data_IF_454154565340
#
_entry.id   IF_454154565340
#
_cell.length_a   1.000
_cell.length_b   1.000
_cell.length_c   1.000
_cell.angle_alpha   90.00
_cell.angle_beta   90.00
_cell.angle_gamma   90.00
#
_symmetry.space_group_name_H-M   'P 1'
#
loop_
_entity.id
_entity.type
_entity.pdbx_description
1 polymer ?
#
# COMPACT_ATOMS: atom_id res chain seq x y z
N UNK A 1 -67.52 -50.46 -23.13
CA UNK A 1 -66.97 -49.73 -21.69
C UNK A 1 -65.85 -48.77 -22.25
N UNK A 2 -66.15 -47.69 -22.57
CA UNK A 2 -65.51 -46.90 -23.26
C UNK A 2 -64.68 -46.21 -21.38
N UNK A 3 -63.40 -46.13 -21.28
CA UNK A 3 -62.67 -45.16 -20.22
C UNK A 3 -61.33 -44.78 -21.06
N UNK A 4 -61.57 -43.64 -20.92
CA UNK A 4 -60.54 -43.00 -22.22
C UNK A 4 -59.07 -42.84 -20.49
N UNK A 5 -58.18 -42.46 -21.54
CA UNK A 5 -56.89 -42.05 -21.50
C UNK A 5 -56.35 -40.78 -20.99
N UNK A 6 -55.94 -40.30 -19.19
CA UNK A 6 -54.91 -39.20 -19.07
C UNK A 6 -54.22 -38.97 -19.35
N UNK A 7 -53.60 -38.06 -20.24
CA UNK A 7 -52.54 -37.54 -20.05
C UNK A 7 -52.12 -36.75 -19.60
N UNK A 8 -51.27 -36.38 -18.60
CA UNK A 8 -50.30 -35.44 -18.03
C UNK A 8 -49.27 -34.84 -18.51
N UNK A 9 -49.68 -33.65 -18.84
CA UNK A 9 -48.76 -32.43 -19.09
C UNK A 9 -47.72 -32.33 -18.06
N UNK A 10 -46.58 -31.86 -18.04
CA UNK A 10 -45.76 -31.28 -16.86
C UNK A 10 -46.11 -29.48 -17.09
N UNK A 11 -46.10 -28.91 -16.42
CA UNK A 11 -45.86 -27.63 -16.36
C UNK A 11 -44.38 -27.04 -16.11
N UNK A 12 -43.79 -26.95 -17.12
CA UNK A 12 -42.28 -26.09 -16.53
C UNK A 12 -42.70 -24.84 -16.15
N UNK A 13 -41.95 -24.78 -14.62
CA UNK A 13 -41.79 -23.32 -14.21
C UNK A 13 -40.50 -22.42 -14.48
N UNK A 14 -40.88 -21.96 -15.58
CA UNK A 14 -39.37 -21.26 -15.98
C UNK A 14 -38.78 -20.10 -14.37
N UNK A 15 -37.88 -20.50 -14.14
CA UNK A 15 -37.56 -19.65 -13.00
C UNK A 15 -36.07 -18.71 -14.13
N UNK A 16 -36.84 -17.95 -13.93
CA UNK A 16 -36.05 -16.52 -14.00
C UNK A 16 -34.91 -15.96 -13.06
N UNK A 17 -34.13 -16.19 -13.47
CA UNK A 17 -32.50 -16.47 -12.62
C UNK A 17 -32.12 -14.77 -13.26
N UNK A 18 -32.82 -13.81 -12.48
CA UNK A 18 -32.06 -12.40 -12.54
C UNK A 18 -30.92 -13.11 -12.15
N UNK A 19 -29.54 -12.74 -12.72
CA UNK A 19 -28.47 -12.79 -13.19
C UNK A 19 -28.03 -11.43 -12.65
N UNK A 20 -27.87 -11.17 -11.14
CA UNK A 20 -27.36 -9.81 -10.61
C UNK A 20 -25.70 -9.80 -10.93
N UNK A 21 -25.19 -9.62 -12.88
CA UNK A 21 -23.54 -8.88 -12.73
C UNK A 21 -23.31 -8.30 -11.47
N UNK A 22 -22.26 -8.67 -10.37
CA UNK A 22 -21.98 -7.60 -10.13
C UNK A 22 -21.50 -6.66 -10.99
N UNK A 23 -22.36 -5.34 -10.37
CA UNK A 23 -21.55 -4.31 -11.43
C UNK A 23 -20.46 -4.01 -11.01
N UNK A 24 -18.98 -4.11 -11.37
CA UNK A 24 -17.85 -4.02 -11.57
C UNK A 24 -17.89 -2.42 -11.00
N UNK A 25 -17.76 -1.90 -9.55
CA UNK A 25 -17.42 -0.74 -9.46
C UNK A 25 -16.31 -0.64 -10.45
N UNK A 26 -16.68 0.44 -11.37
CA UNK A 26 -15.32 0.86 -12.58
C UNK A 26 -14.99 1.91 -11.68
N UNK A 27 -13.62 1.32 -11.15
CA UNK A 27 -12.68 2.55 -10.60
C UNK A 27 -12.58 4.07 -11.29
N UNK A 28 -13.00 5.06 -10.54
CA UNK A 28 -13.36 6.06 -10.75
C UNK A 28 -11.83 7.03 -10.78
N UNK A 29 -11.47 8.05 -11.31
CA UNK A 29 -10.17 8.82 -11.09
C UNK A 29 -10.61 9.91 -10.19
N UNK A 30 -9.27 9.69 -9.04
CA UNK A 30 -9.54 10.37 -7.40
C UNK A 30 -8.06 11.37 -7.61
N UNK A 31 -7.95 11.91 -6.24
CA UNK A 31 -7.03 13.51 -6.36
C UNK A 31 -6.03 12.51 -5.35
N UNK A 32 -5.83 11.05 -5.26
CA UNK A 32 -5.24 10.66 -3.91
C UNK A 32 -3.38 11.17 -4.75
N UNK A 33 -2.64 11.47 -3.71
CA UNK A 33 -0.80 11.64 -4.44
C UNK A 33 -0.49 10.75 -2.78
N UNK A 34 0.60 9.95 -2.91
CA UNK A 34 1.22 9.47 -1.74
C UNK A 34 2.56 9.44 -1.91
N UNK A 35 3.55 9.90 -0.99
CA UNK A 35 5.46 10.27 -0.92
C UNK A 35 5.36 9.33 0.13
N UNK A 36 6.28 8.48 -0.32
CA UNK A 36 7.80 7.80 0.60
C UNK A 36 8.92 8.16 1.05
N UNK A 37 9.18 8.41 1.89
CA UNK A 37 9.98 9.33 2.60
C UNK A 37 10.95 8.92 3.67
N UNK A 38 12.37 9.21 3.65
CA UNK A 38 13.13 8.94 4.87
C UNK A 38 13.86 8.07 4.95
N UNK A 39 14.14 7.18 3.63
CA UNK A 39 14.56 5.67 4.42
C UNK A 39 16.15 5.82 4.16
N UNK A 40 16.79 6.59 2.84
CA UNK A 40 17.70 6.25 2.84
C UNK A 40 18.70 7.59 3.36
N UNK A 41 18.66 8.64 4.25
CA UNK A 41 18.84 9.62 4.91
C UNK A 41 19.98 10.28 4.11
N UNK A 42 19.29 11.05 3.20
CA UNK A 42 19.66 11.79 2.04
C UNK A 42 19.68 13.66 2.33
N UNK A 43 19.02 13.42 3.72
CA UNK A 43 18.52 14.97 4.80
C UNK A 43 17.21 15.72 3.93
N UNK A 44 16.50 15.14 3.20
CA UNK A 44 15.19 15.47 2.50
C UNK A 44 14.04 15.44 3.49
N UNK A 45 13.53 17.45 4.08
CA UNK A 45 12.48 17.32 4.41
C UNK A 45 11.07 17.35 3.74
N UNK A 46 10.10 17.40 4.57
CA UNK A 46 8.74 17.24 4.00
C UNK A 46 8.61 18.40 3.39
N UNK A 47 9.00 19.90 3.83
CA UNK A 47 9.18 21.30 2.99
C UNK A 47 9.69 21.36 1.76
N UNK A 48 10.56 20.11 1.37
CA UNK A 48 11.52 19.97 0.28
C UNK A 48 10.30 19.53 -1.07
N UNK A 49 9.20 19.04 -0.56
CA UNK A 49 8.68 17.88 -1.58
C UNK A 49 7.26 19.40 -1.89
N UNK A 50 7.15 19.55 -3.20
CA UNK A 50 6.52 20.42 -3.63
C UNK A 50 4.75 19.62 -3.20
N UNK A 51 3.90 20.48 -2.82
CA UNK A 51 2.56 19.77 -2.26
C UNK A 51 1.50 20.83 -3.23
N UNK A 52 0.70 20.41 -3.64
CA UNK A 52 -0.48 20.74 -4.45
C UNK A 52 -1.58 20.61 -3.64
N UNK A 53 -2.66 21.88 -3.33
CA UNK A 53 -3.77 21.86 -2.51
C UNK A 53 -4.75 21.20 -2.67
N UNK A 54 -4.79 20.63 -4.50
CA UNK A 54 -6.02 20.54 -5.19
C UNK A 54 -5.92 18.40 -4.55
N UNK A 55 -4.89 18.10 -4.06
CA UNK A 55 -4.96 16.58 -4.03
C UNK A 55 -4.68 16.08 -2.29
N UNK A 56 -5.58 14.76 -2.20
CA UNK A 56 -5.02 14.65 -1.19
C UNK A 56 -4.04 14.00 -1.00
N UNK A 57 -3.00 14.08 0.15
CA UNK A 57 -1.44 13.87 0.16
C UNK A 57 -1.07 13.24 1.53
N UNK A 58 -0.82 12.30 0.77
CA UNK A 58 -0.32 11.51 2.55
C UNK A 58 1.45 11.44 1.95
N UNK A 59 2.34 11.79 3.31
CA UNK A 59 3.32 11.01 3.53
C UNK A 59 3.49 10.01 4.01
N UNK A 60 4.88 8.95 3.35
CA UNK A 60 4.73 7.92 4.55
C UNK A 60 5.91 7.50 4.56
N UNK A 61 6.40 8.01 6.06
CA UNK A 61 8.03 7.80 6.73
C UNK A 61 8.29 6.29 6.05
N UNK A 62 9.69 6.25 6.07
CA UNK A 62 10.14 4.87 5.87
C UNK A 62 11.56 4.55 6.08
N UNK A 63 11.56 3.66 7.11
CA UNK A 63 10.49 2.85 7.83
C UNK A 63 10.46 2.27 9.92
N UNK A 64 9.28 1.90 10.12
CA UNK A 64 9.34 1.19 11.22
C UNK A 64 9.54 -0.23 11.58
N UNK A 65 10.46 -0.57 12.02
CA UNK A 65 11.08 -1.75 11.53
C UNK A 65 11.00 -2.98 12.96
N UNK A 66 10.63 -4.10 13.42
CA UNK A 66 10.36 -4.28 14.34
C UNK A 66 11.20 -5.21 14.43
N UNK A 67 12.94 -5.41 14.43
CA UNK A 67 14.13 -5.76 14.47
C UNK A 67 15.36 -4.84 15.52
N UNK A 68 15.92 -6.09 16.01
CA UNK A 68 17.28 -4.82 17.05
C UNK A 68 17.98 -5.06 15.92
N UNK A 69 19.08 -3.91 16.28
CA UNK A 69 20.45 -3.96 15.56
C UNK A 69 21.26 -4.04 16.48
N UNK A 70 21.45 -4.30 17.72
CA UNK A 70 22.11 -4.62 19.17
C UNK A 70 23.09 -5.74 18.67
N UNK A 71 22.63 -6.70 17.72
CA UNK A 71 22.94 -7.66 17.60
C UNK A 71 23.77 -8.03 15.77
N UNK A 72 24.71 -9.00 15.71
CA UNK A 72 25.05 -8.93 14.31
C UNK A 72 24.94 -10.87 13.95
N UNK A 73 24.11 -11.20 12.99
CA UNK A 73 23.05 -10.33 12.31
C UNK A 73 21.56 -9.24 12.83
N UNK A 74 21.09 -8.28 12.21
CA UNK A 74 20.25 -7.92 13.41
C UNK A 74 19.32 -9.03 13.52
N UNK A 75 18.38 -9.10 14.51
CA UNK A 75 17.31 -9.62 14.91
C UNK A 75 15.66 -9.38 14.98
N UNK A 76 14.79 -10.21 14.62
CA UNK A 76 13.32 -9.65 15.25
C UNK A 76 13.25 -9.81 16.33
N UNK A 77 12.15 -9.11 16.81
CA UNK A 77 11.70 -8.88 17.97
C UNK A 77 10.30 -8.90 18.04
N UNK A 78 9.72 -9.51 17.39
CA UNK A 78 8.57 -10.05 17.58
C UNK A 78 7.43 -9.04 17.83
N UNK A 79 7.33 -8.52 16.82
CA UNK A 79 6.36 -6.97 16.80
C UNK A 79 7.30 -5.83 17.86
N UNK A 80 7.91 -5.81 17.88
CA UNK A 80 8.58 -4.60 18.90
C UNK A 80 9.42 -3.30 17.78
N UNK A 81 8.33 -2.44 17.35
CA UNK A 81 8.64 -1.95 15.88
C UNK A 81 9.65 -0.33 17.00
N UNK A 82 10.88 -0.10 15.90
CA UNK A 82 11.35 0.90 15.83
C UNK A 82 11.62 1.95 14.64
N UNK A 83 12.47 2.55 15.30
CA UNK A 83 12.12 4.11 14.43
C UNK A 83 13.85 3.40 13.31
N UNK A 84 13.53 3.59 11.94
CA UNK A 84 14.44 3.09 10.75
C UNK A 84 14.38 4.49 9.42
N UNK A 85 14.26 5.71 9.54
CA UNK A 85 14.29 7.04 9.10
C UNK A 85 15.09 7.99 9.74
N UNK A 86 15.34 8.78 8.66
CA UNK A 86 16.08 9.81 9.19
C UNK A 86 15.40 10.69 9.97
N UNK A 87 15.86 10.80 11.39
CA UNK A 87 14.94 11.20 12.46
C UNK A 87 15.46 12.69 12.58
N UNK A 88 16.68 12.95 12.16
CA UNK A 88 17.06 14.33 12.45
C UNK A 88 16.33 15.35 11.12
N UNK A 89 15.82 14.94 10.20
CA UNK A 89 15.21 16.08 9.49
C UNK A 89 13.69 15.43 9.40
N UNK A 90 13.19 14.53 9.61
CA UNK A 90 11.92 13.84 9.58
C UNK A 90 11.57 13.50 11.52
N UNK A 91 11.30 15.17 12.31
CA UNK A 91 11.03 14.80 13.76
C UNK A 91 9.27 14.79 13.67
N UNK A 92 9.21 14.40 15.11
CA UNK A 92 7.80 14.98 15.44
C UNK A 92 7.21 16.20 15.30
N UNK A 93 8.08 17.03 15.55
CA UNK A 93 7.72 18.70 15.24
C UNK A 93 7.87 18.98 13.91
N UNK A 94 8.58 18.34 13.22
CA UNK A 94 8.73 18.35 11.35
C UNK A 94 7.18 18.07 10.86
N UNK A 95 6.61 17.00 11.23
CA UNK A 95 5.47 16.05 11.35
C UNK A 95 4.06 16.73 11.34
N UNK A 96 4.46 17.83 12.55
CA UNK A 96 3.28 18.68 13.19
C UNK A 96 3.27 19.83 12.49
N UNK A 97 4.10 20.46 12.25
CA UNK A 97 4.57 21.23 11.48
C UNK A 97 4.35 21.66 9.57
N UNK A 98 4.27 20.36 9.32
CA UNK A 98 3.67 20.12 7.70
C UNK A 98 2.29 19.92 7.80
N UNK A 99 1.54 19.44 8.97
CA UNK A 99 0.31 18.73 8.67
C UNK A 99 -0.55 20.64 9.25
N UNK A 100 0.29 21.51 9.94
CA UNK A 100 -0.34 22.58 10.23
C UNK A 100 -0.62 23.06 8.95
N UNK A 101 0.59 23.42 8.18
CA UNK A 101 0.91 24.14 7.37
C UNK A 101 0.03 23.59 5.85
N UNK A 102 -0.50 22.70 5.50
CA UNK A 102 -1.20 21.83 4.60
C UNK A 102 -2.46 20.97 5.07
N UNK A 103 -3.93 21.74 5.38
CA UNK A 103 -4.52 20.84 5.67
C UNK A 103 -5.37 19.48 4.94
N UNK A 104 -4.36 19.45 3.73
CA UNK A 104 -4.79 18.35 2.68
C UNK A 104 -3.35 17.32 2.57
N UNK A 105 -2.78 17.30 3.75
CA UNK A 105 -1.77 16.65 4.17
C UNK A 105 -2.28 15.62 5.17
N UNK A 106 -2.08 14.12 5.31
CA UNK A 106 -1.72 13.78 6.33
C UNK A 106 -0.25 12.70 5.92
N UNK A 107 0.42 12.04 7.91
CA UNK A 107 1.43 11.39 7.74
C UNK A 107 1.32 10.14 8.44
N UNK A 108 1.79 9.06 7.69
CA UNK A 108 2.32 7.67 7.97
C UNK A 108 3.10 7.22 8.03
N UNK A 109 3.51 6.09 8.40
CA UNK A 109 4.83 4.98 8.58
C UNK A 109 4.43 3.79 8.09
N UNK A 110 5.37 3.78 7.11
CA UNK A 110 5.55 1.94 6.65
C UNK A 110 6.30 1.34 7.42
N UNK A 111 5.48 0.02 7.42
CA UNK A 111 6.19 -0.83 8.17
C UNK A 111 6.94 -2.25 7.38
N UNK A 112 8.15 -2.66 8.31
CA UNK A 112 9.51 -3.51 7.29
C UNK A 112 10.16 -3.19 6.51
N UNK A 113 9.84 -2.83 4.82
CA UNK A 113 10.96 -2.65 3.88
C UNK A 113 11.47 -3.68 3.11
N UNK A 114 12.32 -3.93 2.74
CA UNK A 114 13.16 -4.64 2.26
C UNK A 114 14.62 -5.35 3.35
N UNK A 115 14.96 -4.27 3.81
CA UNK A 115 16.14 -5.11 4.80
C UNK A 115 16.81 -3.65 5.80
N UNK A 116 17.46 -4.45 6.79
CA UNK A 116 18.13 -3.69 8.17
C UNK A 116 19.76 -3.71 8.15
N UNK A 117 20.37 -2.84 7.85
CA UNK A 117 21.46 -2.91 8.03
C UNK A 117 22.37 -4.06 6.62
N UNK A 118 21.53 -4.05 5.69
CA UNK A 118 21.78 -5.19 4.22
C UNK A 118 21.00 -6.42 5.00
N UNK A 119 20.60 -7.17 5.70
CA UNK A 119 19.86 -7.94 6.42
C UNK A 119 18.60 -8.12 5.93
N UNK A 120 17.66 -8.81 5.37
CA UNK A 120 16.63 -8.53 4.48
C UNK A 120 15.51 -9.07 5.98
N UNK A 121 14.91 -8.34 6.13
CA UNK A 121 13.70 -8.06 7.36
C UNK A 121 12.63 -8.97 7.08
N UNK A 122 12.33 -10.32 7.35
CA UNK A 122 11.56 -11.33 7.69
C UNK A 122 10.15 -10.71 8.40
N UNK A 123 9.33 -10.98 8.10
CA UNK A 123 8.06 -11.49 9.14
C UNK A 123 8.55 -12.45 9.79
N UNK A 124 8.42 -12.10 11.43
CA UNK A 124 8.77 -13.16 11.94
C UNK A 124 7.83 -12.84 13.62
N UNK A 125 6.97 -13.96 14.02
CA UNK A 125 5.98 -13.96 14.98
C UNK A 125 6.34 -15.25 15.87
N UNK A 126 6.48 -14.84 16.94
CA UNK A 126 6.59 -16.30 18.00
C UNK A 126 5.61 -16.53 18.20
N UNK A 127 4.20 -16.02 18.05
CA UNK A 127 2.87 -15.94 17.84
C UNK A 127 1.90 -14.95 17.99
N UNK A 128 0.76 -15.18 16.85
CA UNK A 128 -0.04 -14.34 16.92
C UNK A 128 -0.20 -13.49 17.94
N UNK A 129 -0.56 -13.81 19.09
CA UNK A 129 -1.40 -12.88 19.85
C UNK A 129 -0.09 -11.63 20.85
N UNK A 130 1.08 -12.41 20.86
CA UNK A 130 2.64 -12.06 21.39
C UNK A 130 3.10 -10.62 20.45
N UNK A 131 3.27 -11.26 18.96
CA UNK A 131 2.94 -10.40 17.97
C UNK A 131 2.58 -9.30 17.90
N UNK A 132 0.88 -8.93 17.79
CA UNK A 132 0.07 -8.51 17.84
C UNK A 132 -0.04 -7.17 19.42
N UNK A 133 0.19 -7.86 20.37
CA UNK A 133 0.51 -6.87 21.43
C UNK A 133 1.68 -6.33 21.24
N UNK A 134 2.73 -6.33 21.13
CA UNK A 134 4.04 -5.76 21.09
C UNK A 134 4.12 -4.68 19.98
N UNK A 135 3.59 -4.83 18.53
CA UNK A 135 3.03 -4.62 17.63
C UNK A 135 2.27 -3.17 17.81
N UNK A 136 0.93 -3.31 18.25
CA UNK A 136 0.37 -2.90 18.67
C UNK A 136 0.67 -1.63 19.92
N UNK A 137 1.06 -1.93 21.03
CA UNK A 137 1.92 -1.32 21.97
C UNK A 137 2.94 -0.09 21.48
N UNK A 138 3.82 -1.44 20.83
CA UNK A 138 5.04 -0.20 19.97
C UNK A 138 4.78 1.22 19.23
N UNK A 139 4.02 0.57 18.35
CA UNK A 139 3.28 1.86 17.12
C UNK A 139 2.61 2.95 17.85
N UNK A 140 1.36 2.53 18.59
CA UNK A 140 0.81 3.10 19.61
C UNK A 140 1.40 4.27 20.10
N UNK A 141 2.64 3.93 20.76
CA UNK A 141 3.48 4.87 21.22
C UNK A 141 3.96 6.04 20.10
N UNK A 142 4.45 5.05 18.90
CA UNK A 142 5.09 5.55 17.92
C UNK A 142 4.47 6.39 17.15
N UNK A 143 2.96 6.43 17.31
CA UNK A 143 1.87 6.99 16.14
C UNK A 143 1.68 8.13 16.86
N UNK A 144 1.51 8.17 18.66
CA UNK A 144 0.90 9.20 19.43
C UNK A 144 2.32 9.84 19.14
N UNK A 145 3.78 9.88 19.66
CA UNK A 145 5.07 10.86 19.82
C UNK A 145 5.27 11.87 18.39
N UNK A 146 4.74 10.94 17.21
CA UNK A 146 4.93 11.66 15.97
C UNK A 146 4.17 12.04 15.39
N UNK A 147 2.86 12.33 16.26
CA UNK A 147 1.49 12.53 15.07
C UNK A 147 0.68 11.78 14.02
N UNK A 148 1.19 10.64 13.93
CA UNK A 148 0.85 9.68 12.50
C UNK A 148 -1.06 9.96 12.30
N UNK A 149 -1.13 9.64 11.50
CA UNK A 149 -2.10 9.42 10.89
C UNK A 149 -2.76 7.73 10.17
N UNK A 150 -1.66 7.42 10.34
CA UNK A 150 -1.40 5.89 9.11
C UNK A 150 -0.65 5.05 9.47
N UNK A 151 -0.70 3.84 9.17
CA UNK A 151 0.29 2.52 8.59
C UNK A 151 0.26 1.93 7.61
N UNK A 152 1.60 1.93 6.68
CA UNK A 152 1.53 1.11 5.58
C UNK A 152 2.09 -0.05 5.96
N UNK A 153 1.79 -1.19 5.04
CA UNK A 153 2.06 -2.48 5.66
C UNK A 153 2.93 -2.76 4.38
N UNK A 154 4.63 -2.70 4.53
CA UNK A 154 5.53 -3.56 3.23
C UNK A 154 6.55 -4.16 3.72
N UNK A 155 5.95 -5.35 4.57
CA UNK A 155 7.01 -6.65 4.31
C UNK A 155 7.23 -7.66 3.05
N UNK A 156 8.42 -7.05 2.43
CA UNK A 156 8.58 -8.18 0.87
C UNK A 156 9.32 -9.47 1.41
N UNK A 157 9.71 -9.86 2.85
CA UNK A 157 10.37 -11.72 2.82
C UNK A 157 9.74 -11.54 3.86
N UNK A 158 9.14 -13.29 3.83
CA UNK A 158 8.34 -14.46 4.62
C UNK A 158 9.27 -15.66 5.04
N UNK A 159 10.37 -15.80 5.21
CA UNK A 159 11.08 -17.05 5.24
C UNK A 159 10.92 -18.01 4.16
N UNK A 160 11.10 -19.30 4.76
CA UNK A 160 11.14 -20.53 4.08
C UNK A 160 9.82 -20.68 4.02
N UNK A 161 8.83 -20.74 5.01
CA UNK A 161 7.73 -20.90 5.34
C UNK A 161 6.45 -20.84 4.56
N UNK A 162 7.11 -19.17 4.63
CA UNK A 162 5.48 -18.38 4.21
C UNK A 162 4.52 -18.65 4.81
N UNK A 163 4.38 -18.77 5.84
CA UNK A 163 3.04 -18.76 6.53
C UNK A 163 2.10 -17.44 6.57
N UNK A 164 1.59 -17.84 5.67
CA UNK A 164 0.32 -16.67 5.23
C UNK A 164 -0.52 -16.52 6.18
N UNK A 165 -1.33 -17.67 6.74
CA UNK A 165 -1.98 -17.59 7.94
C UNK A 165 -1.53 -16.73 9.12
N UNK A 166 -0.68 -17.11 9.67
CA UNK A 166 0.14 -16.23 10.72
C UNK A 166 0.66 -14.84 10.43
N UNK A 167 0.95 -13.88 8.94
CA UNK A 167 1.05 -12.89 8.60
C UNK A 167 0.03 -12.15 8.59
N UNK A 168 -1.27 -13.12 8.34
CA UNK A 168 -2.81 -12.62 7.60
C UNK A 168 -3.23 -12.06 9.06
N UNK A 169 -3.34 -13.24 10.24
CA UNK A 169 -3.89 -13.01 11.34
C UNK A 169 -3.06 -12.05 12.06
N UNK A 170 -1.88 -11.71 11.68
CA UNK A 170 -0.99 -10.66 12.68
C UNK A 170 -1.34 -9.50 12.19
N UNK A 171 -1.51 -8.80 10.85
CA UNK A 171 -1.15 -8.00 10.07
C UNK A 171 -3.08 -7.54 10.40
N UNK A 172 -3.62 -8.10 10.37
CA UNK A 172 -5.17 -8.00 10.58
C UNK A 172 -5.24 -7.52 11.46
N UNK A 173 -5.02 -8.18 12.80
CA UNK A 173 -5.33 -7.78 14.42
C UNK A 173 -5.13 -6.82 14.40
N UNK A 174 -3.68 -6.46 13.84
CA UNK A 174 -3.10 -4.79 14.24
C UNK A 174 -3.87 -4.13 13.75
N UNK A 175 -3.90 -3.44 12.13
CA UNK A 175 -4.29 -2.87 11.84
C UNK A 175 -6.03 -2.66 12.19
N UNK A 176 -6.95 -3.92 12.51
CA UNK A 176 -8.28 -3.48 13.55
C UNK A 176 -7.78 -3.22 14.60
N UNK A 177 -7.19 -3.34 15.38
CA UNK A 177 -6.87 -2.54 17.05
C UNK A 177 -6.37 -1.40 16.83
N UNK A 178 -5.71 -0.85 15.74
CA UNK A 178 -5.30 0.55 15.86
C UNK A 178 -6.47 1.42 15.28
N UNK A 179 -7.14 0.89 14.32
CA UNK A 179 -8.90 1.79 13.67
C UNK A 179 -9.54 1.74 15.01
N UNK A 180 -9.94 0.96 15.87
CA UNK A 180 -11.19 0.24 16.53
C UNK A 180 -10.34 1.51 17.72
N UNK A 181 -9.22 1.64 18.12
CA UNK A 181 -8.50 2.61 19.44
C UNK A 181 -8.75 3.66 18.85
N UNK A 182 -8.99 4.36 17.59
CA UNK A 182 -9.23 5.83 17.13
C UNK A 182 -7.16 5.84 17.13
N UNK A 183 -6.31 5.34 17.02
CA UNK A 183 -4.66 5.24 16.94
C UNK A 183 -4.43 5.93 15.27
N UNK A 184 -5.43 5.13 14.44
CA UNK A 184 -5.18 5.71 13.03
C UNK A 184 -6.12 5.99 12.34
N UNK A 185 -6.35 6.44 11.51
CA UNK A 185 -7.57 6.93 10.46
C UNK A 185 -7.72 6.12 9.13
N UNK A 186 -6.03 5.77 8.58
CA UNK A 186 -6.42 4.59 7.47
C UNK A 186 -5.12 3.87 7.69
N UNK A 187 -5.47 2.69 6.43
CA UNK A 187 -4.16 1.88 6.27
C UNK A 187 -3.95 1.60 5.04
N UNK A 188 -3.14 1.26 4.41
CA UNK A 188 -2.19 0.98 3.33
C UNK A 188 -1.41 -0.34 3.46
N UNK A 189 -1.41 -1.19 2.40
CA UNK A 189 -0.91 -2.63 2.02
C UNK A 189 0.48 -1.92 0.44
N UNK A 190 1.76 -2.76 0.71
CA UNK A 190 2.45 -2.33 -0.61
C UNK A 190 3.05 -3.67 -1.27
N UNK A 191 2.13 -4.25 -1.81
CA UNK A 191 2.23 -5.88 -2.52
C UNK A 191 3.13 -5.20 -4.09
N UNK A 192 3.90 -6.70 -4.32
CA UNK A 192 4.15 -6.24 -5.53
C UNK A 192 4.39 -7.29 -6.32
N UNK A 193 5.01 -7.42 -7.63
CA UNK A 193 4.56 -8.96 -8.68
C UNK A 193 5.77 -9.87 -8.19
N UNK A 194 5.89 -10.43 -7.28
CA UNK A 194 6.35 -11.25 -6.81
C UNK A 194 5.61 -12.08 -6.23
N UNK A 195 5.64 -13.69 -7.02
CA UNK A 195 4.38 -14.73 -6.35
C UNK A 195 4.29 -15.01 -4.82
N UNK A 196 5.17 -15.08 -3.79
CA UNK A 196 5.04 -15.13 -2.48
C UNK A 196 4.88 -14.25 -2.07
N UNK A 197 4.53 -12.78 -2.21
CA UNK A 197 4.37 -11.14 -1.65
C UNK A 197 2.85 -11.81 -2.02
N UNK A 198 2.64 -11.73 -3.38
CA UNK A 198 1.17 -11.35 -3.96
C UNK A 198 0.10 -12.71 -2.86
N UNK A 199 1.22 -13.91 -2.41
CA UNK A 199 -0.03 -14.85 -1.93
C UNK A 199 -0.13 -14.23 -0.71
N UNK A 200 0.73 -13.39 0.20
CA UNK A 200 1.00 -12.99 1.40
C UNK A 200 -0.34 -11.83 1.44
N UNK A 201 0.19 -10.83 0.69
CA UNK A 201 -0.83 -9.46 0.70
C UNK A 201 -2.64 -9.63 0.03
N UNK A 202 -2.77 -11.27 -0.98
CA UNK A 202 -3.91 -11.34 -1.56
C UNK A 202 -5.10 -12.24 -0.42
N UNK A 203 -4.08 -12.71 0.70
CA UNK A 203 -4.82 -13.29 1.76
C UNK A 203 -4.93 -12.87 2.70
N UNK A 204 -4.25 -11.42 2.97
CA UNK A 204 -4.18 -10.49 3.87
C UNK A 204 -5.97 -9.71 3.15
N UNK A 205 -5.75 -9.24 1.93
CA UNK A 205 -6.66 -8.61 1.51
C UNK A 205 -8.57 -9.14 1.99
N UNK A 206 -8.49 -10.44 1.00
CA UNK A 206 -9.35 -11.24 1.41
C UNK A 206 -9.90 -11.40 2.56
N UNK A 207 -9.18 -11.02 3.70
CA UNK A 207 -9.67 -11.32 5.29
C UNK A 207 -10.48 -10.16 5.67
N UNK A 208 -9.44 -8.83 5.28
CA UNK A 208 -9.28 -7.55 6.14
C UNK A 208 -9.67 -6.35 4.82
N UNK A 209 -10.26 -6.56 3.39
CA UNK A 209 -10.12 -5.58 3.03
C UNK A 209 -10.90 -4.17 3.25
N UNK A 210 -12.03 -4.86 4.24
CA UNK A 210 -13.03 -3.57 4.79
C UNK A 210 -12.31 -2.87 5.41
N UNK A 211 -11.05 -2.96 6.30
CA UNK A 211 -9.57 -1.81 7.49
C UNK A 211 -9.17 -1.36 6.66
N UNK A 212 -8.51 -2.34 5.28
CA UNK A 212 -7.82 -1.28 4.38
C UNK A 212 -8.13 -0.54 3.52
N UNK A 213 -7.34 0.73 3.26
CA UNK A 213 -7.75 1.75 2.38
C UNK A 213 -7.34 2.06 1.08
N UNK A 214 -6.26 1.80 1.08
CA UNK A 214 -5.32 1.73 0.00
C UNK A 214 -4.24 0.70 -0.63
N UNK A 215 -4.16 0.41 -1.38
CA UNK A 215 -2.95 -0.72 -2.41
C UNK A 215 -2.14 0.01 -2.97
N UNK A 216 -1.25 0.44 -2.18
CA UNK A 216 0.20 0.73 -2.59
C UNK A 216 0.85 -0.43 -3.56
N UNK A 217 0.58 -0.48 -4.64
CA UNK A 217 1.20 -1.58 -5.88
C UNK A 217 2.26 -1.10 -5.68
N UNK A 218 3.45 -1.38 -5.93
CA UNK A 218 4.77 -1.39 -6.41
C UNK A 218 5.09 -1.98 -8.20
N UNK A 219 4.52 -1.12 -8.90
CA UNK A 219 4.54 -1.54 -10.08
C UNK A 219 5.77 -1.04 -10.92
N UNK A 220 6.55 -0.11 -10.21
CA UNK A 220 8.36 0.05 -10.52
C UNK A 220 9.04 -1.53 -10.27
N UNK A 221 8.22 -2.39 -9.87
CA UNK A 221 8.94 -3.95 -9.91
C UNK A 221 8.99 -4.42 -10.71
N UNK A 222 8.25 -4.51 -11.79
CA UNK A 222 8.07 -4.77 -12.93
C UNK A 222 9.14 -4.50 -14.02
N UNK A 223 9.78 -5.32 -14.75
CA UNK A 223 10.54 -5.24 -15.96
C UNK A 223 10.89 -3.79 -16.37
N UNK A 224 12.75 -3.63 -16.64
CA UNK A 224 12.74 -2.38 -17.20
C UNK A 224 12.47 -2.17 -18.88
N UNK A 225 11.64 -3.14 -19.26
CA UNK A 225 11.43 -3.63 -20.87
C UNK A 225 9.91 -3.05 -21.15
N UNK A 226 9.26 -3.01 -19.49
CA UNK A 226 7.37 -2.89 -19.56
C UNK A 226 7.67 -1.49 -20.62
N UNK A 227 6.42 -1.69 -20.91
CA UNK A 227 6.06 -0.53 -22.30
C UNK A 227 4.59 -0.21 -21.50
N UNK A 228 4.36 1.34 -21.65
CA UNK A 228 2.53 2.18 -21.21
C UNK A 228 1.60 1.01 -21.46
N UNK A 229 1.71 0.42 -22.17
CA UNK A 229 0.12 -0.52 -22.51
C UNK A 229 0.50 -2.28 -21.37
N UNK A 230 1.90 -2.22 -21.19
CA UNK A 230 1.84 -3.30 -20.36
C UNK A 230 1.75 -3.11 -19.26
N UNK A 231 2.42 -1.59 -18.77
CA UNK A 231 2.10 -1.24 -17.29
C UNK A 231 0.49 -1.11 -17.15
N UNK A 232 -0.32 -0.94 -18.46
CA UNK A 232 -2.09 -1.00 -18.12
C UNK A 232 -2.50 -1.43 -17.72
N UNK A 233 -1.88 -3.09 -18.48
CA UNK A 233 -2.24 -4.47 -18.49
C UNK A 233 -1.86 -5.11 -17.13
N UNK A 234 -1.02 -5.02 -16.64
CA UNK A 234 -0.43 -4.93 -15.03
C UNK A 234 -1.46 -4.05 -14.44
N UNK A 235 -1.71 -3.11 -14.62
CA UNK A 235 -2.83 -2.48 -13.75
C UNK A 235 -3.98 -3.11 -13.68
N UNK A 236 -4.56 -3.23 -14.42
CA UNK A 236 -5.70 -4.27 -14.98
C UNK A 236 -6.26 -5.42 -13.96
N UNK A 237 -4.90 -5.98 -14.19
CA UNK A 237 -4.35 -7.21 -13.18
C UNK A 237 -4.52 -7.29 -12.20
N UNK A 238 -4.23 -6.01 -11.20
CA UNK A 238 -3.85 -6.02 -9.95
C UNK A 238 -5.42 -4.95 -9.58
N UNK A 239 -5.99 -4.39 -10.05
CA UNK A 239 -7.22 -4.22 -10.10
C UNK A 239 -7.86 -5.62 -9.37
N UNK A 240 -7.70 -6.46 -10.33
CA UNK A 240 -8.55 -7.80 -10.28
C UNK A 240 -7.96 -8.68 -9.23
N UNK A 241 -6.70 -8.48 -8.70
CA UNK A 241 -6.16 -8.91 -7.75
C UNK A 241 -6.33 -8.43 -6.71
N UNK A 242 -7.06 -7.14 -6.37
CA UNK A 242 -7.34 -6.82 -4.79
C UNK A 242 -9.00 -5.96 -5.39
N UNK A 243 -9.73 -6.82 -4.90
CA UNK A 243 -11.12 -6.27 -6.12
C UNK A 243 -11.96 -5.72 -5.25
N UNK A 244 -12.13 -4.58 -5.26
CA UNK A 244 -13.10 -3.20 -4.41
C UNK A 244 -12.05 -2.35 -4.26
N UNK A 245 -10.77 -2.76 -3.93
CA UNK A 245 -9.50 -2.11 -3.72
C UNK A 245 -9.41 -0.63 -4.23
N UNK A 246 -8.80 0.18 -3.46
CA UNK A 246 -8.34 1.91 -4.42
C UNK A 246 -6.70 1.24 -4.60
N UNK A 247 -6.02 0.42 -5.74
CA UNK A 247 -4.98 0.59 -6.48
C UNK A 247 -4.59 1.64 -7.01
N UNK A 248 -3.30 2.08 -6.59
CA UNK A 248 -3.03 3.04 -6.84
C UNK A 248 -1.68 2.74 -7.88
N UNK A 249 -1.65 3.72 -8.87
CA UNK A 249 -0.43 3.38 -9.64
C UNK A 249 0.61 4.23 -9.49
N UNK A 250 1.66 3.27 -9.89
CA UNK A 250 3.10 4.12 -9.04
C UNK A 250 4.25 3.61 -10.08
N UNK A 251 5.67 4.73 -9.48
CA UNK A 251 6.95 4.48 -10.06
C UNK A 251 8.05 5.09 -9.20
N UNK A 252 9.32 4.70 -9.26
CA UNK A 252 10.62 5.39 -8.60
C UNK A 252 10.94 6.10 -9.52
N UNK A 253 11.66 7.18 -8.43
CA UNK A 253 12.47 7.99 -8.95
C UNK A 253 14.41 7.75 -8.56
N UNK A 254 14.34 6.70 -7.95
CA UNK A 254 15.56 6.46 -7.83
C UNK A 254 16.59 5.67 -8.93
N UNK A 255 17.64 5.78 -9.25
CA UNK A 255 18.10 5.35 -10.53
C UNK A 255 18.54 4.23 -10.63
N UNK A 256 17.68 2.95 -10.57
CA UNK A 256 17.85 1.70 -10.53
C UNK A 256 17.32 0.99 -11.76
N UNK A 257 18.70 0.30 -11.93
CA UNK A 257 18.66 -0.81 -13.16
C UNK A 257 17.73 -2.04 -12.59
N UNK A 258 17.04 -2.10 -14.19
CA UNK A 258 16.12 -3.70 -14.05
C UNK A 258 14.33 -3.70 -13.47
N UNK A 259 14.24 -1.97 -13.35
CA UNK A 259 13.05 -1.78 -12.78
C UNK A 259 11.91 -1.07 -14.30
N UNK A 260 10.60 -0.84 -14.00
CA UNK A 260 10.25 0.40 -14.84
C UNK A 260 11.02 1.98 -14.41
N UNK A 261 11.14 2.40 -15.92
CA UNK A 261 11.95 3.76 -15.75
C UNK A 261 10.22 4.85 -15.18
N UNK A 262 10.82 5.70 -14.34
CA UNK A 262 10.16 7.19 -13.83
C UNK A 262 9.17 7.73 -15.25
N UNK A 263 9.75 7.60 -16.17
CA UNK A 263 8.88 8.51 -17.63
C UNK A 263 8.10 7.62 -18.46
N UNK A 264 8.54 6.31 -18.04
CA UNK A 264 7.16 5.09 -18.22
C UNK A 264 6.01 5.42 -17.21
N UNK A 265 6.55 4.89 -16.08
CA UNK A 265 5.39 5.26 -14.87
C UNK A 265 4.80 6.67 -15.11
N UNK A 266 5.18 7.48 -15.79
CA UNK A 266 4.01 8.66 -15.42
C UNK A 266 3.43 8.76 -16.35
N UNK A 267 4.10 7.71 -17.94
CA UNK A 267 3.22 8.03 -19.33
C UNK A 267 1.96 6.99 -18.76
N UNK A 268 2.20 5.39 -18.30
CA UNK A 268 0.99 4.79 -17.97
C UNK A 268 -0.03 5.37 -17.04
N UNK A 269 0.71 6.44 -15.67
CA UNK A 269 -0.52 7.14 -14.95
C UNK A 269 -1.47 8.55 -16.12
N UNK A 270 -0.44 8.87 -17.35
CA UNK A 270 -1.27 9.68 -18.24
C UNK A 270 -2.80 9.23 -19.05
N UNK A 271 -2.30 7.48 -19.37
CA UNK A 271 -3.24 6.55 -19.86
C UNK A 271 -4.34 6.10 -18.86
N UNK A 272 -4.10 5.92 -17.75
CA UNK A 272 -5.24 5.36 -16.92
C UNK A 272 -6.00 6.49 -16.71
N UNK A 273 -5.29 7.50 -16.71
CA UNK A 273 -6.22 8.75 -16.18
C UNK A 273 -7.09 9.02 -17.12
N UNK A 274 -6.58 8.92 -18.73
CA UNK A 274 -7.05 9.53 -20.05
C UNK A 274 -8.81 8.08 -20.16
N UNK A 275 -8.08 7.02 -19.28
CA UNK A 275 -8.97 5.84 -19.35
C UNK A 275 -10.09 5.77 -18.18
N UNK A 276 -9.84 6.98 -17.39
CA UNK A 276 -10.97 6.91 -16.20
C UNK A 276 -10.44 5.46 -15.06
N UNK A 277 -9.17 5.60 -15.50
CA UNK A 277 -9.06 4.04 -13.81
C UNK A 277 -8.42 4.32 -13.18
N UNK A 278 -7.34 5.90 -13.12
CA UNK A 278 -6.19 6.22 -12.43
C UNK A 278 -6.49 6.68 -11.23
N UNK A 279 -7.22 5.65 -9.82
CA UNK A 279 -7.25 5.77 -8.63
C UNK A 279 -6.90 7.43 -7.98
N UNK A 280 -5.22 6.67 -7.73
CA UNK A 280 -4.27 7.49 -7.18
C UNK A 280 -2.36 7.23 -7.71
N UNK A 281 -1.50 8.01 -7.44
CA UNK A 281 -0.57 7.66 -7.79
C UNK A 281 0.69 7.43 -6.34
N UNK A 282 1.25 6.96 -5.82
CA UNK A 282 2.70 6.86 -5.36
C UNK A 282 4.06 6.96 -6.05
N UNK A 283 4.81 8.09 -5.14
CA UNK A 283 6.19 7.69 -5.59
C UNK A 283 6.92 7.25 -4.35
N UNK A 284 8.08 6.07 -4.87
CA UNK A 284 9.16 5.77 -4.17
C UNK A 284 10.74 6.67 -4.99
N UNK A 285 11.06 7.22 -4.33
CA UNK A 285 10.85 7.85 -3.05
C UNK A 285 11.25 9.40 -2.97
N UNK A 286 11.11 10.01 -2.14
CA UNK A 286 11.28 11.67 -2.08
C UNK A 286 12.70 11.95 -2.17
N UNK A 287 13.41 10.95 -1.23
CA UNK A 287 14.60 10.98 -1.12
C UNK A 287 15.68 10.84 -2.12
N UNK A 288 15.04 10.80 -3.40
CA UNK A 288 16.09 10.05 -4.53
C UNK A 288 15.48 11.16 -5.05
N UNK A 289 14.53 12.59 -4.99
CA UNK A 289 13.89 13.20 -5.75
C UNK A 289 14.67 14.34 -5.54
N UNK A 290 15.05 14.60 -4.29
CA UNK A 290 15.58 15.53 -4.03
C UNK A 290 16.10 16.31 -5.02
N UNK A 291 17.75 15.55 -5.17
CA UNK A 291 18.92 15.63 -6.00
C UNK A 291 17.70 15.97 -7.67
N UNK A 292 16.89 15.53 -7.86
CA UNK A 292 15.92 15.73 -9.43
C UNK A 292 15.12 16.76 -9.19
N UNK A 293 14.92 18.01 -8.26
CA UNK A 293 13.98 19.09 -7.94
C UNK A 293 12.58 18.15 -8.28
N UNK A 294 12.29 17.48 -7.66
CA UNK A 294 10.72 16.54 -7.12
C UNK A 294 9.94 16.76 -8.75
N UNK A 295 10.41 16.59 -9.63
CA UNK A 295 9.75 16.76 -11.41
C UNK A 295 8.60 16.33 -11.61
N UNK A 296 8.64 15.19 -11.19
CA UNK A 296 7.60 13.82 -11.39
C UNK A 296 6.33 13.95 -10.13
N UNK A 297 6.56 14.15 -9.06
CA UNK A 297 5.89 14.65 -7.91
C UNK A 297 4.62 15.68 -8.17
N UNK A 298 5.99 16.94 -8.81
CA UNK A 298 4.77 17.96 -8.87
C UNK A 298 3.85 17.70 -10.78
N UNK A 299 4.17 16.97 -11.35
CA UNK A 299 3.81 16.20 -12.74
C UNK A 299 1.87 15.24 -12.02
N UNK A 300 2.80 14.40 -11.20
CA UNK A 300 1.41 13.49 -10.90
C UNK A 300 0.55 14.06 -10.17
N UNK A 301 0.72 15.21 -9.21
CA UNK A 301 0.13 16.01 -8.38
C UNK A 301 -0.83 16.75 -9.53
N UNK A 302 -0.25 17.18 -10.36
CA UNK A 302 -0.76 18.15 -11.34
C UNK A 302 -1.33 17.46 -12.22
N UNK A 303 -1.60 16.34 -12.70
CA UNK A 303 -2.29 15.26 -13.43
C UNK A 303 -3.64 14.85 -12.93
N UNK A 304 -3.65 14.45 -11.54
CA UNK A 304 -3.99 14.23 -10.65
C UNK A 304 -5.51 15.27 -10.26
N UNK A 305 -5.09 16.52 -10.18
CA UNK A 305 -6.20 17.91 -9.87
C UNK A 305 -6.30 18.17 -10.94
N UNK A 306 -6.38 17.36 -12.08
CA UNK A 306 -6.96 18.06 -13.85
C UNK A 306 -8.12 16.91 -14.04
#
# INVERSE_FOLDING_TARGET
>A
MYSSSFFSTPLFLSFLACMLSPMAVLGANSNHFTEYIGALFRGVKFSDVPINSSVEFHYILSFAIDYSVATTPPAPTNGEFGVFWDTENLSPDAVSAIEQNYSNVKVAVSLGGATVNGYNVYFNATSVESWVSNAVSSLTTMIQQYNLDGIDIDYESFGNENDTDTFTECIGQLIKTLKDNGVISFASIAPFANPTVQSMYQALWAKYSSIIDYVNFQFYAYGADTTVDQYVQYYDEQVSNYPGGNVLASFMTENTTGVISADTGFSACQELKSENKLYGIFIWCADASLSQGFTYEIQSQALLAS
#
